data_IF_163546105039
#
_entry.id   IF_163546105039
#
_cell.length_a   1.000
_cell.length_b   1.000
_cell.length_c   1.000
_cell.angle_alpha   90.00
_cell.angle_beta   90.00
_cell.angle_gamma   90.00
#
_symmetry.space_group_name_H-M   'P 1'
#
loop_
_entity.id
_entity.type
_entity.pdbx_description
1 polymer ?
#
# COMPACT_ATOMS: atom_id res chain seq x y z
N UNK A 1 4.03 5.84 -14.86
CA UNK A 1 2.70 5.56 -15.06
C UNK A 1 1.83 4.97 -16.09
N UNK A 2 2.15 5.73 -17.44
CA UNK A 2 1.83 5.32 -18.68
C UNK A 2 2.30 3.66 -19.15
N UNK A 3 3.31 3.30 -18.68
CA UNK A 3 3.58 1.77 -18.86
C UNK A 3 2.97 0.42 -18.15
N UNK A 4 2.14 1.15 -17.63
CA UNK A 4 0.65 -0.16 -16.78
C UNK A 4 -0.48 0.70 -17.64
N UNK A 5 -0.58 1.08 -18.35
CA UNK A 5 -2.09 1.40 -18.83
C UNK A 5 -2.78 3.02 -18.22
N UNK A 6 -1.96 3.37 -17.05
CA UNK A 6 -2.75 4.37 -16.22
C UNK A 6 -1.84 5.97 -16.89
N UNK A 7 -2.95 6.64 -17.73
CA UNK A 7 -2.74 8.02 -17.46
C UNK A 7 -3.00 8.88 -16.84
N UNK A 8 -2.29 9.23 -16.05
CA UNK A 8 -2.37 10.45 -14.85
C UNK A 8 -2.77 12.04 -15.74
N UNK A 9 -2.16 11.94 -16.36
CA UNK A 9 -2.27 13.00 -17.03
C UNK A 9 -3.61 13.80 -17.74
N UNK A 10 -4.46 13.12 -17.61
CA UNK A 10 -5.50 13.59 -18.14
C UNK A 10 -6.44 14.11 -16.72
N UNK A 11 -5.89 13.41 -16.11
CA UNK A 11 -6.83 13.65 -14.52
C UNK A 11 -6.47 14.94 -14.05
N UNK A 12 -4.72 15.43 -14.42
CA UNK A 12 -4.63 16.32 -13.41
C UNK A 12 -4.96 17.58 -14.82
N UNK A 13 -5.15 17.38 -16.13
CA UNK A 13 -6.12 18.24 -17.12
C UNK A 13 -7.51 18.91 -16.38
N UNK A 14 -8.19 17.78 -16.05
CA UNK A 14 -9.74 18.05 -15.68
C UNK A 14 -9.42 18.98 -14.35
N UNK A 15 -8.44 18.95 -13.61
CA UNK A 15 -8.43 19.33 -12.24
C UNK A 15 -9.25 18.32 -10.88
N UNK A 16 -9.21 16.98 -11.32
CA UNK A 16 -9.03 16.17 -10.54
C UNK A 16 -8.36 15.61 -9.92
N UNK A 17 -7.20 15.76 -10.30
CA UNK A 17 -5.47 15.31 -9.72
C UNK A 17 -4.85 16.40 -9.61
N UNK A 18 -4.06 16.44 -8.32
CA UNK A 18 -3.11 17.77 -7.90
C UNK A 18 -1.60 17.01 -7.65
N UNK A 19 -0.64 17.15 -7.92
CA UNK A 19 0.52 16.65 -7.40
C UNK A 19 1.31 17.75 -6.66
N UNK A 20 1.66 17.70 -5.73
CA UNK A 20 2.69 18.77 -4.83
C UNK A 20 3.52 17.77 -4.37
N UNK A 21 5.19 18.12 -5.08
CA UNK A 21 6.33 17.60 -4.07
C UNK A 21 6.81 18.73 -3.50
N UNK A 22 7.46 18.21 -2.63
CA UNK A 22 8.46 18.81 -1.92
C UNK A 22 9.82 17.82 -0.72
N UNK A 23 10.97 18.57 -0.49
CA UNK A 23 11.74 18.02 -0.02
C UNK A 23 11.56 18.36 1.07
N UNK A 24 11.72 17.33 2.17
CA UNK A 24 11.48 16.99 3.75
C UNK A 24 12.43 17.72 4.46
N UNK A 25 13.59 17.88 4.00
CA UNK A 25 14.90 18.75 4.20
C UNK A 25 14.79 19.95 3.77
N UNK A 26 14.33 20.44 3.22
CA UNK A 26 13.84 22.13 3.01
C UNK A 26 13.55 22.85 4.36
N UNK A 27 12.48 22.26 5.21
CA UNK A 27 11.35 23.09 5.89
C UNK A 27 11.66 22.10 7.00
N UNK A 28 11.14 22.59 8.18
CA UNK A 28 10.73 21.44 9.44
C UNK A 28 9.24 21.13 9.28
N UNK A 29 8.93 20.49 10.55
CA UNK A 29 7.25 19.05 10.07
C UNK A 29 5.97 20.55 10.29
N UNK A 30 6.44 21.30 10.92
CA UNK A 30 5.35 22.21 11.00
C UNK A 30 5.18 22.99 9.93
N UNK A 31 5.76 23.34 8.79
CA UNK A 31 6.14 23.79 8.07
C UNK A 31 5.41 22.99 6.95
N UNK A 32 5.85 21.47 6.51
CA UNK A 32 5.35 21.04 5.99
C UNK A 32 3.72 20.23 6.40
N UNK A 33 3.01 20.29 7.76
CA UNK A 33 1.61 20.25 8.06
C UNK A 33 0.86 21.77 7.74
N UNK A 34 1.28 23.00 7.69
CA UNK A 34 1.13 24.25 7.47
C UNK A 34 0.59 23.65 6.08
N UNK A 35 1.96 23.58 4.55
CA UNK A 35 1.66 23.21 3.02
C UNK A 35 0.45 22.45 3.05
N UNK A 36 0.18 20.82 3.26
CA UNK A 36 -0.98 20.17 3.86
C UNK A 36 -1.70 20.75 3.44
N UNK A 37 -2.30 21.52 4.93
CA UNK A 37 -3.20 22.10 5.28
C UNK A 37 -3.56 23.41 4.33
N UNK A 38 -2.54 24.17 3.72
CA UNK A 38 -3.02 24.97 2.39
C UNK A 38 -3.29 24.41 1.16
N UNK A 39 -2.36 23.20 0.72
CA UNK A 39 -2.90 22.43 -0.51
C UNK A 39 -4.87 21.78 -0.48
N UNK A 40 -5.00 21.22 1.28
CA UNK A 40 -6.16 20.48 1.38
C UNK A 40 -7.16 21.62 1.03
N UNK A 41 -7.15 22.85 1.37
CA UNK A 41 -7.87 23.64 1.53
C UNK A 41 -8.05 24.47 0.11
N UNK A 42 -7.31 24.81 -0.50
CA UNK A 42 -7.07 24.98 -2.06
C UNK A 42 -7.94 24.24 -3.13
N UNK A 43 -7.56 22.64 -2.67
CA UNK A 43 -8.02 21.79 -3.67
C UNK A 43 -9.52 21.34 -3.38
N UNK A 44 -9.66 21.14 -1.83
CA UNK A 44 -10.63 20.44 -1.69
C UNK A 44 -10.90 18.79 -2.23
N UNK A 45 -9.62 18.17 -1.61
CA UNK A 45 -9.75 16.43 -2.36
C UNK A 45 -10.30 15.82 -1.46
N UNK A 46 -11.12 14.92 -1.67
CA UNK A 46 -12.06 13.61 -1.53
C UNK A 46 -10.94 12.35 -1.06
N UNK A 47 -9.63 12.73 -1.59
CA UNK A 47 -8.67 11.62 -1.48
C UNK A 47 -7.48 12.37 -1.18
N UNK A 48 -6.67 12.08 -0.07
CA UNK A 48 -5.67 12.45 0.06
C UNK A 48 -4.61 11.78 0.17
N UNK A 49 -3.02 11.75 -0.37
CA UNK A 49 -2.30 10.48 -0.35
C UNK A 49 -0.47 11.36 -0.15
N UNK A 50 -0.23 10.81 0.86
CA UNK A 50 1.52 10.72 1.12
C UNK A 50 2.60 10.37 0.84
N UNK A 51 2.92 10.03 -0.06
CA UNK A 51 4.03 9.47 -0.96
C UNK A 51 5.62 9.49 -0.68
N UNK A 52 6.47 8.96 0.44
CA UNK A 52 6.07 8.17 1.48
C UNK A 52 6.23 9.01 2.97
N UNK A 53 5.59 8.75 4.19
CA UNK A 53 5.30 9.35 4.86
C UNK A 53 7.04 8.83 6.06
N UNK A 54 7.70 8.24 5.65
CA UNK A 54 9.14 7.81 5.87
C UNK A 54 10.47 8.91 5.53
N UNK A 55 10.12 9.67 4.58
CA UNK A 55 10.75 11.08 4.15
C UNK A 55 10.56 11.82 5.10
N UNK A 56 9.59 12.11 5.81
CA UNK A 56 9.05 13.24 7.27
C UNK A 56 10.45 12.98 8.17
N UNK A 57 10.35 11.48 8.47
CA UNK A 57 11.67 11.51 9.28
C UNK A 57 12.89 11.95 9.20
N UNK A 58 13.34 12.29 8.39
CA UNK A 58 14.36 13.57 7.74
C UNK A 58 14.32 15.07 8.29
N UNK A 59 13.17 15.35 8.46
CA UNK A 59 13.01 16.84 9.12
C UNK A 59 12.33 16.88 10.37
N UNK A 60 12.33 15.84 11.19
CA UNK A 60 13.06 15.54 12.94
C UNK A 60 12.53 14.54 13.58
N UNK A 61 12.12 14.29 14.66
CA UNK A 61 12.55 12.79 15.59
C UNK A 61 11.03 12.56 14.81
N UNK A 62 11.11 11.37 15.52
CA UNK A 62 10.12 10.33 15.58
C UNK A 62 9.06 10.38 16.50
N UNK A 63 8.97 11.71 17.59
CA UNK A 63 8.29 11.54 18.39
C UNK A 63 6.95 12.72 17.44
N UNK A 64 8.16 13.36 16.88
CA UNK A 64 7.53 15.00 16.51
C UNK A 64 6.80 14.89 15.08
N UNK A 65 7.41 13.38 13.99
CA UNK A 65 6.30 13.11 13.09
C UNK A 65 5.55 12.38 13.32
N UNK A 66 5.36 11.45 14.69
CA UNK A 66 4.04 10.98 15.09
C UNK A 66 3.14 11.79 15.18
N UNK A 67 3.37 13.01 16.20
CA UNK A 67 2.80 14.42 16.67
C UNK A 67 1.84 14.61 15.31
N UNK A 68 2.65 15.30 14.61
CA UNK A 68 2.44 15.25 12.98
C UNK A 68 1.31 14.88 11.90
N UNK A 69 1.73 13.60 12.26
CA UNK A 69 1.33 12.64 11.34
C UNK A 69 -0.60 12.67 12.48
N UNK A 70 -0.21 12.60 13.75
CA UNK A 70 -1.30 13.02 14.52
C UNK A 70 -2.62 13.95 13.92
N UNK A 71 -2.31 15.31 14.07
CA UNK A 71 -2.80 16.35 13.69
C UNK A 71 -3.35 16.22 12.49
N UNK A 72 -2.02 16.15 11.65
CA UNK A 72 -2.94 15.75 10.11
C UNK A 72 -4.13 14.75 9.94
N UNK A 73 -4.31 13.35 10.26
CA UNK A 73 -5.11 12.84 9.78
C UNK A 73 -5.86 12.95 10.96
N UNK A 74 -6.06 13.74 11.77
CA UNK A 74 -7.31 14.19 12.87
C UNK A 74 -7.97 14.85 12.08
N UNK A 75 -7.09 16.01 11.34
CA UNK A 75 -7.84 17.03 10.66
C UNK A 75 -8.33 16.80 9.18
N UNK A 76 -7.65 15.60 8.72
CA UNK A 76 -8.22 14.48 7.30
C UNK A 76 -10.12 14.11 7.30
N UNK A 77 -9.58 13.36 8.64
CA UNK A 77 -10.70 12.81 9.26
C UNK A 77 -11.59 13.84 9.63
N UNK A 78 -11.96 14.27 10.09
CA UNK A 78 -13.04 16.09 10.07
C UNK A 78 -13.40 16.64 9.10
N UNK A 79 -12.11 16.84 7.98
CA UNK A 79 -12.81 17.04 6.90
C UNK A 79 -13.64 15.88 6.06
N UNK A 80 -13.62 14.68 6.30
CA UNK A 80 -14.31 13.61 5.91
C UNK A 80 -13.09 12.93 4.36
N UNK A 81 -12.33 13.16 4.26
CA UNK A 81 -10.95 13.02 3.27
C UNK A 81 -10.78 11.53 3.77
N UNK A 82 -10.87 10.83 2.87
CA UNK A 82 -10.10 9.06 3.01
C UNK A 82 -8.44 9.64 2.49
N UNK A 83 -7.59 8.96 3.11
CA UNK A 83 -6.08 9.36 3.24
C UNK A 83 -5.58 8.05 3.02
N UNK A 84 -4.50 8.30 2.56
CA UNK A 84 -3.43 7.11 2.11
C UNK A 84 -2.37 7.52 2.69
N UNK A 85 -1.12 6.85 3.17
CA UNK A 85 -0.16 7.28 3.48
C UNK A 85 0.30 5.56 3.36
N UNK A 86 1.55 5.81 2.67
CA UNK A 86 2.72 4.80 2.35
C UNK A 86 4.51 5.10 2.87
N UNK A 87 4.78 3.84 3.36
CA UNK A 87 5.69 4.08 3.93
C UNK A 87 6.82 2.51 3.68
N UNK A 88 7.92 3.04 3.67
CA UNK A 88 9.09 2.36 3.27
C UNK A 88 9.81 0.96 4.40
N UNK A 89 8.79 0.01 4.55
CA UNK A 89 9.52 -0.78 5.52
C UNK A 89 11.00 -1.01 4.93
N UNK A 90 11.78 -1.31 5.68
CA UNK A 90 13.47 -1.91 5.77
C UNK A 90 12.81 -3.34 6.20
N UNK A 91 12.70 -4.19 5.46
CA UNK A 91 12.67 -5.85 5.95
C UNK A 91 14.00 -6.44 6.48
N UNK A 92 14.56 -5.80 7.53
CA UNK A 92 15.47 -6.54 8.46
C UNK A 92 15.00 -6.63 9.89
N UNK A 93 14.31 -7.05 10.23
CA UNK A 93 14.73 -7.50 11.74
C UNK A 93 13.42 -7.26 12.64
N UNK A 94 12.18 -6.31 12.05
CA UNK A 94 11.70 -5.85 13.40
C UNK A 94 11.11 -4.78 12.46
N UNK A 95 9.96 -5.92 12.11
CA UNK A 95 7.94 -5.19 11.46
C UNK A 95 7.65 -4.40 13.17
N UNK A 96 8.51 -4.37 13.99
CA UNK A 96 7.24 -4.46 14.99
C UNK A 96 7.90 -2.92 16.15
N UNK A 97 8.95 -2.19 15.74
CA UNK A 97 9.41 -0.85 16.30
C UNK A 97 9.04 0.61 15.58
N UNK A 98 9.31 0.38 14.22
CA UNK A 98 8.56 1.92 13.74
C UNK A 98 7.22 1.88 14.05
N UNK A 99 6.57 0.86 13.40
CA UNK A 99 4.85 0.53 13.09
C UNK A 99 4.03 0.19 14.59
N UNK A 100 4.28 -0.16 15.26
CA UNK A 100 3.35 0.38 16.27
C UNK A 100 3.49 1.04 16.68
N UNK A 101 3.94 2.49 17.02
CA UNK A 101 3.45 3.48 16.98
C UNK A 101 2.74 4.65 16.03
N UNK A 102 2.75 4.19 14.85
CA UNK A 102 1.89 4.87 13.83
C UNK A 102 0.29 3.85 13.93
N UNK A 103 0.68 2.56 14.00
CA UNK A 103 -0.59 1.92 13.86
C UNK A 103 -1.59 2.02 14.48
N UNK A 104 -1.48 2.45 15.94
CA UNK A 104 -2.51 3.15 16.17
C UNK A 104 -3.49 4.18 15.69
N UNK A 105 -3.01 4.68 14.78
CA UNK A 105 -4.03 5.99 14.12
C UNK A 105 -4.20 5.41 13.13
N UNK A 106 -3.84 4.67 12.51
CA UNK A 106 -4.10 4.04 10.71
C UNK A 106 -5.17 2.84 11.11
N UNK A 107 -6.75 3.04 10.48
CA UNK A 107 -7.65 2.38 10.56
C UNK A 107 -7.24 0.95 9.90
N UNK A 108 -6.85 1.44 8.52
CA UNK A 108 -6.63 0.18 7.81
C UNK A 108 -5.00 -0.27 7.52
N UNK A 109 -4.38 -1.55 7.19
CA UNK A 109 -2.81 -1.15 6.94
C UNK A 109 -2.84 -2.57 6.00
N UNK A 110 -2.42 -1.95 4.98
CA UNK A 110 -2.43 -3.28 3.67
C UNK A 110 -0.57 -3.24 3.74
N UNK A 111 0.09 -4.58 3.47
CA UNK A 111 1.06 -4.63 3.55
C UNK A 111 1.53 -5.24 2.09
N UNK A 112 2.52 -4.58 1.61
CA UNK A 112 2.96 -5.16 0.20
C UNK A 112 4.77 -5.69 0.15
N UNK A 113 4.62 -6.75 -0.27
CA UNK A 113 5.64 -7.68 -0.38
C UNK A 113 6.73 -8.27 -1.15
N UNK A 114 7.77 -8.73 -1.68
CA UNK A 114 8.56 -9.07 -2.29
C UNK A 114 7.90 -10.72 -1.82
N UNK A 115 7.42 -11.74 -2.56
CA UNK A 115 7.68 -13.70 -2.20
C UNK A 115 9.03 -14.06 -3.15
N UNK A 116 9.87 -14.53 -2.59
CA UNK A 116 10.81 -14.73 -3.65
C UNK A 116 10.27 -16.46 -3.56
N UNK A 117 10.42 -17.34 -4.44
CA UNK A 117 10.57 -18.48 -4.39
C UNK A 117 10.54 -19.43 -5.97
N UNK A 118 11.40 -20.46 -6.26
CA UNK A 118 12.12 -20.68 -7.05
C UNK A 118 12.93 -19.84 -8.13
N UNK A 119 13.81 -18.84 -7.61
CA UNK A 119 14.34 -18.13 -8.77
C UNK A 119 13.45 -16.97 -9.08
N UNK A 120 12.10 -16.82 -8.76
CA UNK A 120 11.13 -15.66 -9.33
C UNK A 120 11.01 -14.93 -7.90
N UNK A 121 11.02 -13.13 -8.42
CA UNK A 121 10.50 -12.68 -6.98
C UNK A 121 8.81 -11.91 -7.94
N UNK A 122 7.77 -12.47 -6.82
CA UNK A 122 6.24 -12.13 -6.91
C UNK A 122 6.20 -11.20 -6.31
N UNK A 123 4.81 -10.38 -6.22
CA UNK A 123 4.39 -9.07 -5.12
C UNK A 123 2.59 -10.02 -4.53
N UNK A 124 3.40 -9.92 -3.34
CA UNK A 124 2.10 -10.33 -2.22
C UNK A 124 1.23 -9.15 -1.89
N UNK A 125 0.23 -8.91 -1.32
CA UNK A 125 -0.73 -7.98 -0.83
C UNK A 125 -1.22 -8.87 0.03
N UNK A 126 -1.39 -8.09 1.46
CA UNK A 126 -2.33 -9.10 2.56
C UNK A 126 -2.41 -7.38 3.36
N UNK A 127 -4.13 -7.71 4.22
CA UNK A 127 -4.15 -6.40 4.83
C UNK A 127 -4.01 -7.29 6.48
N UNK A 128 -2.90 -6.44 7.01
CA UNK A 128 -2.24 -6.32 8.64
C UNK A 128 -3.67 -6.67 9.05
N UNK A 129 -4.15 -5.40 9.23
CA UNK A 129 -5.16 -4.79 10.25
C UNK A 129 -6.26 -4.08 9.26
N UNK A 130 -7.83 -4.54 9.82
CA UNK A 130 -8.97 -3.09 9.43
C UNK A 130 -9.85 -3.19 10.34
N UNK A 131 -10.07 -2.08 11.21
CA UNK A 131 -10.31 -1.65 12.13
C UNK A 131 -12.31 -1.64 11.77
N UNK A 132 -13.02 -2.08 12.68
CA UNK A 132 -14.31 -2.18 12.35
C UNK A 132 -14.79 -2.73 11.05
N UNK A 133 -14.26 -3.72 10.93
CA UNK A 133 -14.79 -4.56 9.30
C UNK A 133 -13.93 -6.11 9.15
N UNK A 134 -14.59 -6.83 8.73
CA UNK A 134 -13.93 -8.39 8.58
C UNK A 134 -12.80 -7.90 7.57
N UNK A 135 -12.27 -8.88 7.40
CA UNK A 135 -10.88 -9.17 6.41
C UNK A 135 -10.52 -9.86 6.03
N UNK A 136 -10.18 -9.99 5.00
CA UNK A 136 -9.25 -11.73 4.32
C UNK A 136 -7.82 -11.50 5.39
N UNK A 137 -7.53 -12.98 5.61
CA UNK A 137 -6.11 -13.18 6.09
C UNK A 137 -5.41 -13.86 5.00
N UNK A 138 -5.84 -13.57 3.77
CA UNK A 138 -5.14 -14.64 2.89
C UNK A 138 -4.32 -13.50 1.79
N UNK A 139 -2.99 -13.74 1.62
CA UNK A 139 -1.98 -13.08 0.69
C UNK A 139 -2.56 -13.18 -0.59
N UNK A 140 -2.58 -12.37 -1.66
CA UNK A 140 -2.76 -12.14 -3.27
C UNK A 140 -1.46 -11.51 -3.95
N UNK A 141 -1.57 -12.43 -4.64
CA UNK A 141 -0.58 -11.72 -5.50
C UNK A 141 -0.49 -10.80 -6.67
N UNK A 142 -0.11 -9.86 -6.63
CA UNK A 142 -0.50 -8.67 -7.69
C UNK A 142 0.20 -8.80 -8.44
N UNK A 143 -0.19 -8.48 -9.71
CA UNK A 143 0.40 -8.27 -11.22
C UNK A 143 0.47 -6.69 -11.43
N UNK A 144 1.35 -6.25 -12.62
CA UNK A 144 1.60 -5.06 -12.88
C UNK A 144 1.44 -5.51 -14.80
N UNK A 145 0.44 -5.23 -14.92
CA UNK A 145 0.31 -5.91 -16.51
C UNK A 145 0.18 -4.19 -17.46
N UNK A 146 0.33 -4.71 -18.86
CA UNK A 146 0.05 -3.04 -19.42
C UNK A 146 -1.52 -2.44 -19.32
N UNK A 147 -2.35 -3.16 -18.58
CA UNK A 147 -3.98 -2.53 -17.98
C UNK A 147 -4.08 -2.59 -16.97
N UNK A 148 -3.00 -2.52 -16.32
CA UNK A 148 -2.74 -1.92 -14.70
C UNK A 148 -2.81 -2.76 -13.82
N UNK A 149 -3.30 -3.00 -12.66
CA UNK A 149 -2.80 -3.99 -11.33
C UNK A 149 -4.03 -4.87 -11.51
N UNK A 150 -3.38 -6.18 -11.35
CA UNK A 150 -4.44 -7.45 -11.71
C UNK A 150 -4.58 -8.02 -10.05
N UNK A 151 -4.98 -8.43 -9.32
CA UNK A 151 -5.27 -9.29 -8.05
C UNK A 151 -5.41 -10.89 -7.95
N UNK A 152 -4.31 -11.89 -7.88
CA UNK A 152 -4.50 -13.39 -8.05
C UNK A 152 -4.67 -13.79 -6.87
N UNK A 153 -5.56 -14.74 -6.53
CA UNK A 153 -5.48 -15.75 -5.30
C UNK A 153 -3.87 -16.49 -5.54
N UNK A 154 -3.64 -16.67 -3.83
CA UNK A 154 -2.06 -17.38 -3.64
C UNK A 154 -2.99 -18.87 -3.39
N UNK A 155 -1.99 -19.58 -4.04
CA UNK A 155 -2.60 -21.59 -4.12
C UNK A 155 -1.93 -21.44 -2.54
N UNK A 156 -2.43 -22.18 -1.67
CA UNK A 156 -1.86 -22.39 -0.60
C UNK A 156 -2.19 -23.79 0.04
N UNK A 157 -1.42 -24.75 -0.97
CA UNK A 157 -1.38 -26.05 -0.67
C UNK A 157 -0.59 -26.31 0.81
N UNK A 158 -0.65 -27.83 1.10
CA UNK A 158 0.42 -28.53 2.17
C UNK A 158 1.37 -27.62 2.98
N UNK A 159 1.35 -26.43 3.08
CA UNK A 159 1.87 -25.23 4.24
C UNK A 159 2.73 -24.00 3.03
N UNK A 160 3.09 -23.94 1.98
CA UNK A 160 3.57 -23.13 1.23
C UNK A 160 2.41 -22.18 0.56
N UNK A 161 3.18 -20.94 0.57
CA UNK A 161 2.70 -20.02 -0.02
C UNK A 161 2.81 -20.02 -1.62
N UNK A 162 2.17 -20.67 -2.89
CA UNK A 162 2.81 -20.61 -4.38
C UNK A 162 2.87 -19.04 -4.63
N UNK A 163 3.67 -19.02 -5.69
CA UNK A 163 3.15 -17.87 -6.55
C UNK A 163 3.85 -17.74 -8.17
N UNK A 164 3.27 -17.21 -9.19
CA UNK A 164 3.81 -17.43 -10.44
C UNK A 164 4.02 -18.68 -10.80
N UNK A 165 5.31 -18.79 -11.32
CA UNK A 165 4.99 -20.14 -12.16
C UNK A 165 4.82 -21.51 -11.38
N UNK A 166 5.10 -21.59 -9.66
CA UNK A 166 5.01 -22.63 -8.71
C UNK A 166 3.36 -22.80 -9.13
N UNK A 167 2.57 -21.73 -8.83
CA UNK A 167 1.36 -21.87 -8.88
C UNK A 167 0.74 -22.49 -10.41
N UNK A 168 0.86 -21.99 -11.37
CA UNK A 168 0.74 -22.13 -12.29
C UNK A 168 0.75 -23.49 -12.62
N UNK A 169 2.32 -24.28 -12.45
CA UNK A 169 2.28 -26.10 -12.34
C UNK A 169 1.23 -26.57 -11.40
N UNK A 170 1.31 -25.95 -10.01
CA UNK A 170 0.79 -26.77 -9.08
C UNK A 170 -1.52 -26.75 -9.63
N UNK A 171 -1.52 -25.80 -9.79
CA UNK A 171 -3.44 -25.77 -10.33
C UNK A 171 -2.87 -26.78 -11.49
N UNK A 172 -1.98 -26.79 -12.92
CA UNK A 172 -2.30 -27.72 -13.82
C UNK A 172 -2.41 -28.94 -13.31
N UNK A 173 -1.46 -29.43 -12.15
CA UNK A 173 -1.64 -31.35 -11.94
C UNK A 173 -2.80 -31.31 -11.22
N UNK A 174 -3.06 -30.18 -10.17
CA UNK A 174 -4.92 -30.22 -9.55
C UNK A 174 -5.59 -30.62 -10.38
N UNK A 175 -5.74 -29.85 -11.44
CA UNK A 175 -6.86 -29.93 -12.79
C UNK A 175 -6.54 -31.39 -13.72
N UNK A 176 -5.26 -32.33 -13.70
CA UNK A 176 -5.16 -33.34 -14.15
C UNK A 176 -5.25 -34.75 -13.07
N UNK A 177 -5.18 -34.15 -12.18
CA UNK A 177 -5.75 -35.19 -11.03
C UNK A 177 -7.41 -35.36 -11.13
N UNK A 178 -7.78 -34.70 -11.01
CA UNK A 178 -9.25 -34.15 -11.55
C UNK A 178 -10.37 -34.95 -12.18
N UNK A 179 -9.48 -34.97 -13.58
CA UNK A 179 -10.04 -35.15 -14.85
C UNK A 179 -9.79 -36.80 -14.72
N UNK A 180 -8.83 -37.18 -14.50
CA UNK A 180 -8.61 -38.50 -14.11
C UNK A 180 -9.24 -39.17 -13.25
N UNK A 181 -9.93 -38.77 -11.96
CA UNK A 181 -10.69 -38.81 -11.05
C UNK A 181 -12.30 -38.83 -11.39
N UNK A 182 -12.62 -38.33 -12.75
CA UNK A 182 -13.93 -37.96 -12.84
C UNK A 182 -14.42 -39.16 -14.17
N UNK A 183 -13.34 -39.63 -14.87
CA UNK A 183 -12.70 -40.72 -15.80
C UNK A 183 -13.06 -42.32 -15.03
N UNK A 184 -13.03 -42.44 -13.61
CA UNK A 184 -13.00 -43.61 -13.10
C UNK A 184 -14.77 -43.77 -12.94
#
# INVERSE_FOLDING_TARGET
MGSIGMDLARWVKKGLLKFHSARPSLYGLEMHLVTFHRVIEEFQPEVFIVDPISNLINAGTAAEVKSILTRLIDYLKMKNISTFLTDLTHFIGSLEHTSEEISSLIDTWLLLRDIELNGERNRGLYILKSRGMAHSNQIQEFLLTNEGIDLIDIYTGSGEVLTGSARAVQESEEKASEQTRRSE
#
